data_IF_818488973009
#
_entry.id   IF_818488973009
#
_cell.length_a   1.000
_cell.length_b   1.000
_cell.length_c   1.000
_cell.angle_alpha   90.00
_cell.angle_beta   90.00
_cell.angle_gamma   90.00
#
_symmetry.space_group_name_H-M   'P 1'
#
loop_
_entity.id
_entity.type
_entity.pdbx_description
1 polymer ?
#
# COMPACT_ATOMS: atom_id res chain seq x y z
N UNK A 1 -24.59 12.43 5.26
CA UNK A 1 -23.29 12.07 6.00
C UNK A 1 -23.42 10.67 6.26
N UNK A 2 -22.62 10.05 5.40
CA UNK A 2 -22.84 8.80 5.36
C UNK A 2 -21.50 8.10 6.66
N UNK A 3 -22.09 7.19 7.07
CA UNK A 3 -21.29 6.87 8.47
C UNK A 3 -20.50 5.69 7.98
N UNK A 4 -19.29 6.68 7.63
CA UNK A 4 -18.52 5.60 6.92
C UNK A 4 -17.32 5.40 8.28
N UNK A 5 -17.49 3.53 8.42
CA UNK A 5 -17.73 2.62 8.89
C UNK A 5 -15.57 3.09 9.00
N UNK A 6 -14.89 3.49 10.01
CA UNK A 6 -13.36 3.07 9.73
C UNK A 6 -12.91 1.89 10.17
N UNK A 7 -13.19 0.96 9.12
CA UNK A 7 -12.63 -0.14 9.53
C UNK A 7 -11.02 -0.16 9.57
N UNK A 8 -10.79 -1.26 11.19
CA UNK A 8 -9.51 -0.90 11.98
C UNK A 8 -9.48 -2.02 12.57
N UNK A 9 -8.57 -2.97 12.03
CA UNK A 9 -8.36 -4.46 12.69
C UNK A 9 -6.91 -4.72 12.51
N UNK A 10 -6.59 -5.55 13.61
CA UNK A 10 -5.03 -6.23 13.62
C UNK A 10 -5.59 -7.43 13.28
N UNK A 11 -4.58 -7.33 11.97
CA UNK A 11 -4.68 -8.70 11.37
C UNK A 11 -3.50 -9.49 10.58
N UNK A 12 -3.49 -10.64 10.72
CA UNK A 12 -2.14 -11.96 10.82
C UNK A 12 -1.64 -10.99 9.37
N UNK A 13 -0.01 -11.28 9.59
CA UNK A 13 0.65 -10.50 8.21
C UNK A 13 0.56 -11.45 7.01
N UNK A 14 0.55 -12.85 7.18
CA UNK A 14 -0.18 -13.98 6.40
C UNK A 14 -1.42 -13.52 5.39
N UNK A 15 -2.90 -13.01 6.55
CA UNK A 15 -3.88 -12.38 6.00
C UNK A 15 -3.62 -11.60 4.97
N UNK A 16 -3.20 -10.69 5.54
CA UNK A 16 -2.33 -9.23 5.21
C UNK A 16 -2.00 -9.74 3.48
N UNK A 17 -1.16 -10.51 3.49
CA UNK A 17 -0.10 -10.55 2.26
C UNK A 17 -1.33 -11.80 1.64
N UNK A 18 -2.23 -12.23 1.73
CA UNK A 18 -2.98 -12.79 0.85
C UNK A 18 -4.10 -11.88 0.18
N UNK A 19 -4.47 -11.16 0.95
CA UNK A 19 -5.28 -9.73 0.52
C UNK A 19 -4.50 -8.99 -0.57
N UNK A 20 -3.69 -8.71 0.08
CA UNK A 20 -2.82 -7.81 -1.26
C UNK A 20 -2.67 -8.72 -2.74
N UNK A 21 -2.19 -10.19 -2.37
CA UNK A 21 -1.91 -10.87 -3.65
C UNK A 21 -3.55 -11.34 -4.32
N UNK A 22 -4.08 -10.96 -3.64
CA UNK A 22 -6.05 -11.39 -4.16
C UNK A 22 -6.03 -9.91 -5.05
N UNK A 23 -5.77 -9.08 -4.39
CA UNK A 23 -6.06 -7.39 -5.11
C UNK A 23 -4.70 -7.53 -6.54
N UNK A 24 -3.67 -7.87 -6.22
CA UNK A 24 -2.76 -8.31 -7.56
C UNK A 24 -3.18 -8.98 -8.46
N UNK A 25 -3.45 -10.31 -8.22
CA UNK A 25 -4.08 -11.47 -9.05
C UNK A 25 -5.38 -11.26 -10.20
N UNK A 26 -6.26 -10.53 -8.85
CA UNK A 26 -7.43 -10.18 -9.45
C UNK A 26 -8.09 -8.79 -10.35
N UNK A 27 -6.73 -7.71 -10.02
CA UNK A 27 -6.60 -6.61 -10.57
C UNK A 27 -7.15 -5.77 -9.97
N UNK A 28 -8.44 -5.88 -9.28
CA UNK A 28 -8.89 -5.32 -8.08
C UNK A 28 -9.05 -3.54 -7.73
N UNK A 29 -7.33 -3.31 -7.49
CA UNK A 29 -7.31 -2.18 -6.54
C UNK A 29 -5.72 -1.63 -7.83
N UNK A 30 -5.77 0.06 -7.59
CA UNK A 30 -4.81 0.42 -7.58
C UNK A 30 -3.51 0.04 -6.02
N UNK A 31 -2.51 -0.27 -6.10
CA UNK A 31 -1.37 -0.68 -5.03
C UNK A 31 -0.42 0.39 -4.78
N UNK A 32 -0.85 1.09 -3.56
CA UNK A 32 0.32 2.12 -3.64
C UNK A 32 1.49 1.36 -2.51
N UNK A 33 2.33 1.28 -2.79
CA UNK A 33 3.94 0.77 -1.85
C UNK A 33 4.61 1.72 -1.20
N UNK A 34 4.50 2.23 0.11
CA UNK A 34 5.08 3.48 0.83
C UNK A 34 6.31 2.72 1.51
N UNK A 35 7.13 3.51 1.73
CA UNK A 35 8.51 2.90 2.50
C UNK A 35 8.39 3.48 3.73
N UNK A 36 9.21 2.65 4.19
CA UNK A 36 9.43 3.70 5.96
C UNK A 36 9.03 4.64 6.11
N UNK A 37 8.78 5.45 7.16
CA UNK A 37 8.24 7.36 7.53
C UNK A 37 7.61 8.02 6.66
N UNK A 38 7.20 7.16 5.31
CA UNK A 38 6.04 8.22 4.49
C UNK A 38 4.52 7.60 4.67
N UNK A 39 4.48 6.53 5.73
CA UNK A 39 3.14 6.26 5.89
C UNK A 39 1.96 7.19 6.35
N UNK A 40 2.68 8.18 7.41
CA UNK A 40 1.22 9.67 7.23
C UNK A 40 1.50 10.55 6.36
N UNK A 41 2.26 10.59 5.20
CA UNK A 41 2.03 11.70 3.91
C UNK A 41 0.95 10.91 2.91
N UNK A 42 1.46 9.37 3.33
CA UNK A 42 0.67 8.28 2.35
C UNK A 42 -1.11 8.50 2.55
N UNK A 43 -1.14 8.40 3.95
CA UNK A 43 -2.72 8.55 4.33
C UNK A 43 -2.97 9.99 4.27
N UNK A 44 -2.59 11.46 4.50
CA UNK A 44 -3.06 12.58 4.11
C UNK A 44 -3.28 12.45 2.53
N UNK A 45 -2.58 11.82 1.75
CA UNK A 45 -2.97 12.15 0.17
C UNK A 45 -4.39 10.78 -0.03
N UNK A 46 -4.33 9.81 0.19
CA UNK A 46 -5.41 9.09 0.57
C UNK A 46 -6.64 9.43 1.05
N UNK A 47 -6.90 10.14 2.05
CA UNK A 47 -8.06 11.00 2.75
C UNK A 47 -8.95 11.60 1.95
N UNK A 48 -8.57 12.33 0.94
CA UNK A 48 -9.77 12.69 -0.08
C UNK A 48 -9.98 11.81 -1.49
N UNK A 49 -9.77 10.26 -1.06
CA UNK A 49 -10.16 9.33 -1.81
C UNK A 49 -11.33 8.08 -1.30
N UNK A 50 -12.51 8.21 -2.12
CA UNK A 50 -13.47 7.36 -1.78
C UNK A 50 -13.27 5.93 -2.26
N UNK A 51 -12.69 5.49 -0.39
CA UNK A 51 -12.40 3.93 -0.10
C UNK A 51 -10.87 3.81 -0.41
N UNK A 52 -10.33 3.43 0.21
CA UNK A 52 -8.68 3.23 0.39
C UNK A 52 -8.81 2.10 1.83
N UNK A 53 -7.48 1.41 1.80
CA UNK A 53 -7.05 0.54 2.84
C UNK A 53 -5.59 1.00 2.82
N UNK A 54 -4.97 0.95 4.18
CA UNK A 54 -4.03 1.32 3.79
C UNK A 54 -3.72 -0.39 5.19
N UNK A 55 -2.54 -0.85 4.86
CA UNK A 55 -1.80 -2.13 5.72
C UNK A 55 -0.49 -1.81 6.05
N UNK A 56 -0.40 -0.98 7.33
CA UNK A 56 1.12 -1.36 7.83
C UNK A 56 1.56 -2.09 8.25
N UNK A 57 2.77 -2.20 8.02
CA UNK A 57 3.77 -3.43 8.09
C UNK A 57 4.87 -2.96 9.31
N UNK A 58 5.25 -2.94 10.51
CA UNK A 58 6.06 -2.83 11.62
C UNK A 58 7.38 -4.29 11.80
N UNK A 59 7.26 -5.20 11.18
CA UNK A 59 7.76 -6.20 11.07
C UNK A 59 7.28 -7.14 12.47
N UNK A 60 6.53 -7.06 12.69
CA UNK A 60 5.55 -7.67 13.53
C UNK A 60 4.52 -9.31 12.69
N UNK A 61 4.11 -9.88 13.48
CA UNK A 61 3.29 -11.30 12.99
C UNK A 61 1.80 -10.38 12.67
N UNK A 62 1.31 -9.46 13.28
CA UNK A 62 0.63 -8.50 12.80
C UNK A 62 0.90 -7.53 12.67
N UNK A 63 -0.52 -6.74 11.83
CA UNK A 63 -0.22 -5.74 10.97
C UNK A 63 -1.32 -5.18 11.41
N UNK A 64 -1.62 -3.72 11.19
CA UNK A 64 -2.61 -3.05 11.46
C UNK A 64 -3.34 -2.20 9.92
N UNK A 65 -4.42 -2.96 9.34
CA UNK A 65 -5.30 -2.78 8.44
C UNK A 65 -6.17 -1.74 8.60
N UNK A 66 -6.48 -0.66 7.73
CA UNK A 66 -7.28 0.53 8.57
C UNK A 66 -7.35 1.48 7.26
N UNK A 67 -8.95 2.10 7.13
CA UNK A 67 -9.18 3.19 6.00
C UNK A 67 -8.80 4.33 7.05
N UNK A 68 -8.68 4.59 8.03
CA UNK A 68 -8.69 6.10 8.37
C UNK A 68 -7.27 6.74 8.70
N UNK A 69 -7.34 7.19 7.93
CA UNK A 69 -5.99 8.41 7.77
C UNK A 69 -5.23 9.31 8.92
N UNK A 70 -6.50 9.45 9.91
CA UNK A 70 -5.70 9.78 11.51
C UNK A 70 -5.41 8.65 12.40
N UNK A 71 -5.97 7.22 11.92
CA UNK A 71 -4.53 6.11 12.83
C UNK A 71 -3.52 5.73 11.95
N UNK A 72 -3.61 6.06 10.88
CA UNK A 72 -2.15 5.88 10.28
C UNK A 72 -1.15 6.92 10.46
N UNK A 73 -1.72 8.12 10.79
CA UNK A 73 -0.70 9.41 11.24
C UNK A 73 -0.59 8.96 12.24
N UNK A 74 -1.56 8.92 13.29
CA UNK A 74 -1.12 8.51 14.78
C UNK A 74 0.22 7.56 14.99
N UNK A 75 -0.56 6.03 13.95
CA UNK A 75 0.92 5.13 14.37
C UNK A 75 2.43 5.37 13.79
N UNK A 76 2.45 5.92 12.54
CA UNK A 76 3.33 6.53 12.34
C UNK A 76 4.07 7.63 13.43
N UNK A 77 3.58 8.40 13.95
CA UNK A 77 4.36 9.21 15.04
C UNK A 77 4.57 8.73 16.20
N UNK A 78 3.89 7.70 16.16
CA UNK A 78 4.35 6.79 17.25
C UNK A 78 5.82 5.77 17.73
N UNK A 79 5.66 5.40 16.10
CA UNK A 79 6.47 4.57 15.44
C UNK A 79 7.23 5.18 14.13
N UNK A 80 8.06 6.09 14.22
CA UNK A 80 8.20 7.04 12.57
C UNK A 80 9.59 6.49 12.07
N UNK A 81 9.16 6.21 10.95
CA UNK A 81 10.44 5.26 10.04
C UNK A 81 10.45 3.23 10.15
N UNK A 82 9.43 3.21 11.22
CA UNK A 82 10.04 2.11 11.33
C UNK A 82 8.44 1.18 10.70
N UNK A 83 7.80 1.77 10.22
CA UNK A 83 6.53 1.26 9.54
C UNK A 83 6.25 1.57 7.83
N UNK A 84 6.89 0.47 7.30
CA UNK A 84 6.48 0.70 5.90
C UNK A 84 5.07 0.02 5.45
N UNK A 85 4.44 0.33 4.38
CA UNK A 85 2.93 0.42 3.73
C UNK A 85 2.62 0.09 2.79
N UNK A 86 1.20 -0.64 2.54
CA UNK A 86 0.74 -0.95 1.28
C UNK A 86 -0.58 -0.54 1.27
N UNK A 87 -0.93 0.26 0.42
CA UNK A 87 -2.41 1.01 0.58
C UNK A 87 -2.95 0.18 -0.88
N UNK A 88 -4.16 0.23 -0.63
CA UNK A 88 -5.19 -0.65 -1.53
C UNK A 88 -6.34 0.17 -1.71
N UNK A 89 -6.51 0.32 -3.06
CA UNK A 89 -7.29 1.73 -3.35
C UNK A 89 -8.42 0.86 -4.69
N UNK A 90 -9.63 0.72 -4.11
CA UNK A 90 -10.50 0.33 -5.33
C UNK A 90 -10.35 0.65 -6.77
N UNK A 91 -10.24 0.60 -7.82
CA UNK A 91 -9.93 0.85 -9.46
C UNK A 91 -11.73 1.68 -9.84
N UNK A 92 -12.67 1.45 -8.77
CA UNK A 92 -13.82 2.31 -9.19
C UNK A 92 -13.38 3.56 -8.35
N UNK A 93 -12.61 4.37 -8.00
CA UNK A 93 -12.22 5.08 -7.66
C UNK A 93 -12.01 5.92 -8.85
N UNK A 94 -11.30 5.17 -10.32
CA UNK A 94 -11.05 5.73 -11.33
C UNK A 94 -9.68 6.28 -11.04
N UNK A 95 -8.80 5.71 -12.88
CA UNK A 95 -6.80 6.22 -12.69
C UNK A 95 -7.02 7.90 -12.47
N UNK A 96 -7.84 8.91 -13.27
CA UNK A 96 -7.73 10.18 -12.92
C UNK A 96 -7.30 10.97 -11.38
N UNK A 97 -8.14 10.27 -10.49
CA UNK A 97 -8.53 10.48 -8.99
C UNK A 97 -7.08 10.34 -8.07
N UNK A 98 -6.59 9.06 -8.78
CA UNK A 98 -5.49 8.24 -8.03
C UNK A 98 -4.35 9.24 -8.95
N UNK A 99 -4.30 9.50 -10.15
CA UNK A 99 -3.19 10.05 -11.02
C UNK A 99 -2.93 11.80 -10.24
N UNK A 100 -4.34 12.15 -10.00
CA UNK A 100 -3.84 13.99 -8.59
C UNK A 100 -3.63 13.41 -7.74
N UNK A 101 -4.25 12.22 -6.59
CA UNK A 101 -3.67 11.89 -5.16
C UNK A 101 -2.02 11.84 -5.17
N UNK A 102 -1.56 10.72 -6.26
CA UNK A 102 -0.33 10.44 -6.34
C UNK A 102 0.67 11.56 -6.86
N UNK A 103 0.32 12.66 -8.06
CA UNK A 103 1.00 13.17 -8.84
C UNK A 103 1.32 12.47 -10.02
N UNK A 104 1.14 11.14 -10.23
CA UNK A 104 1.68 10.50 -11.24
C UNK A 104 0.45 9.35 -11.97
N UNK A 105 1.15 9.79 -13.54
CA UNK A 105 0.00 9.46 -14.88
C UNK A 105 -0.10 8.24 -14.60
N UNK A 106 -1.25 7.28 -14.36
CA UNK A 106 -1.68 6.48 -14.68
C UNK A 106 -2.54 6.28 -16.34
N UNK A 107 -1.63 4.97 -17.02
CA UNK A 107 -2.23 4.73 -18.31
C UNK A 107 -3.94 3.84 -18.06
N UNK A 108 -4.50 4.60 -18.67
CA UNK A 108 -6.27 3.61 -18.73
C UNK A 108 -6.15 2.44 -19.76
N UNK A 109 -5.35 2.12 -20.22
CA UNK A 109 -5.54 1.46 -20.93
C UNK A 109 -4.64 -0.08 -20.09
N UNK A 110 -5.37 -1.31 -20.33
CA UNK A 110 -4.30 -2.34 -19.69
C UNK A 110 -3.98 -3.19 -18.07
N UNK A 111 -4.34 -2.15 -17.25
CA UNK A 111 -3.29 -2.07 -15.89
C UNK A 111 -2.25 -2.44 -15.95
N UNK A 112 -1.59 -2.47 -16.57
CA UNK A 112 -0.22 -2.86 -16.52
C UNK A 112 0.53 -1.56 -15.70
N UNK A 113 -0.11 -0.89 -15.18
CA UNK A 113 0.78 0.27 -13.82
C UNK A 113 -0.70 0.30 -12.65
N UNK A 114 -0.76 -0.58 -12.59
CA UNK A 114 -1.71 -0.85 -11.03
C UNK A 114 -0.74 -0.71 -10.02
N UNK A 115 0.49 -0.79 -9.69
CA UNK A 115 1.53 -0.76 -9.43
C UNK A 115 1.96 0.65 -9.01
N UNK A 116 1.67 1.50 -7.79
CA UNK A 116 2.22 2.82 -7.46
C UNK A 116 3.65 3.07 -6.45
N UNK A 117 4.78 4.04 -6.93
CA UNK A 117 5.98 3.58 -5.56
C UNK A 117 5.72 5.36 -5.01
N UNK A 118 5.45 5.00 -4.02
CA UNK A 118 5.94 5.89 -3.30
C UNK A 118 6.68 6.03 -2.65
N UNK A 119 7.66 7.68 -3.24
CA UNK A 119 9.37 7.76 -3.16
C UNK A 119 10.03 9.00 -2.77
N UNK A 120 10.75 9.70 -1.75
CA UNK A 120 10.90 10.77 -1.25
C UNK A 120 12.34 10.65 -2.26
N UNK A 121 12.21 11.01 -3.88
CA UNK A 121 13.15 11.19 -4.29
C UNK A 121 14.57 9.92 -4.85
N UNK A 122 14.58 9.35 -3.71
CA UNK A 122 15.69 8.34 -4.05
C UNK A 122 14.82 7.42 -4.68
N UNK A 123 15.66 6.13 -4.68
CA UNK A 123 15.45 4.37 -4.90
C UNK A 123 14.08 3.78 -4.24
N UNK A 124 14.05 2.89 -5.36
CA UNK A 124 11.79 2.51 -5.17
C UNK A 124 12.20 1.46 -4.04
N UNK A 125 12.00 1.42 -2.77
CA UNK A 125 11.59 0.99 -1.49
C UNK A 125 10.69 -0.15 -1.70
N UNK A 126 10.42 -1.27 -2.24
CA UNK A 126 9.19 -2.11 -1.72
C UNK A 126 9.25 -2.88 -0.50
N UNK A 127 7.81 -2.61 0.45
CA UNK A 127 7.49 -3.19 1.83
C UNK A 127 7.84 -4.71 1.47
N UNK A 128 8.35 -5.26 2.89
CA UNK A 128 8.74 -6.86 2.74
C UNK A 128 7.53 -7.58 2.41
N UNK A 129 6.08 -6.96 3.06
CA UNK A 129 4.71 -7.74 3.00
C UNK A 129 4.23 -7.34 1.51
N UNK A 130 4.53 -6.22 0.67
CA UNK A 130 4.55 -6.26 -0.64
C UNK A 130 5.17 -7.36 -1.29
N UNK A 131 6.15 -7.69 -1.32
CA UNK A 131 7.53 -8.48 -1.75
C UNK A 131 6.60 -9.74 -1.25
N UNK A 132 6.10 -10.43 -0.46
CA UNK A 132 5.69 -11.57 -0.30
C UNK A 132 4.54 -11.88 -0.61
N UNK A 133 3.37 -10.61 -1.08
CA UNK A 133 2.60 -10.83 -1.77
C UNK A 133 2.46 -10.85 -3.29
N UNK A 134 3.77 -10.41 -3.71
CA UNK A 134 3.84 -10.43 -5.17
C UNK A 134 4.62 -11.97 -5.66
N UNK A 135 5.44 -12.64 -4.59
CA UNK A 135 5.57 -13.98 -4.57
C UNK A 135 4.52 -15.04 -4.49
N UNK A 136 3.68 -14.77 -3.99
CA UNK A 136 2.06 -15.67 -4.13
C UNK A 136 1.67 -15.38 -5.47
N UNK A 137 1.71 -14.56 -6.78
CA UNK A 137 1.00 -14.01 -7.44
C UNK A 137 2.50 -14.49 -8.83
N UNK A 138 3.17 -13.76 -9.12
CA UNK A 138 4.44 -13.72 -9.85
C UNK A 138 5.66 -13.92 -8.95
N UNK A 139 6.56 -15.20 -8.49
CA UNK A 139 7.42 -15.53 -7.90
C UNK A 139 8.94 -14.80 -8.61
N UNK A 140 8.57 -15.11 -9.49
CA UNK A 140 9.66 -14.77 -10.48
C UNK A 140 10.24 -12.72 -10.84
N UNK A 141 8.76 -11.96 -10.45
CA UNK A 141 8.85 -10.45 -10.45
C UNK A 141 9.20 -10.38 -8.76
N UNK A 142 8.97 -11.11 -7.78
CA UNK A 142 9.57 -11.13 -6.57
C UNK A 142 11.05 -11.48 -6.30
N UNK A 143 10.87 -12.72 -6.78
CA UNK A 143 12.71 -12.43 -7.00
C UNK A 143 13.73 -11.79 -7.38
N UNK A 144 12.77 -10.66 -8.57
CA UNK A 144 13.78 -9.54 -9.29
C UNK A 144 13.49 -8.20 -7.91
N UNK A 145 12.52 -8.33 -7.65
CA UNK A 145 11.84 -6.95 -6.63
C UNK A 145 13.08 -7.29 -5.19
N UNK A 146 13.52 -8.56 -4.83
CA UNK A 146 14.53 -8.86 -3.80
C UNK A 146 15.78 -8.70 -3.93
N UNK A 147 16.08 -8.50 -5.58
CA UNK A 147 17.47 -7.99 -6.28
C UNK A 147 17.96 -7.04 -6.41
N UNK A 148 16.49 -6.05 -6.85
CA UNK A 148 16.80 -4.75 -6.96
C UNK A 148 16.53 -3.67 -5.68
N UNK A 149 15.98 -4.02 -4.88
CA UNK A 149 15.58 -3.19 -3.64
C UNK A 149 17.01 -3.58 -2.26
N UNK A 150 17.34 -2.74 -1.36
CA UNK A 150 18.23 -3.34 -0.59
C UNK A 150 16.59 -3.44 0.40
N UNK A 151 16.73 -5.00 0.98
CA UNK A 151 15.84 -5.16 1.97
C UNK A 151 15.93 -3.90 3.10
N UNK A 152 14.87 -3.17 3.32
CA UNK A 152 14.59 -2.24 4.74
C UNK A 152 14.22 -3.12 5.67
N UNK A 153 15.20 -3.62 6.68
CA UNK A 153 15.04 -4.28 8.15
C UNK A 153 13.79 -3.12 8.63
#
# INVERSE_FOLDING_TARGET
MANESNDTSMISREEATQNIAAALKNKTHFIATVPPGMAGEAAELLEGLPGFLIILDQGTDLVLATSSASVVAATDTLTPRQSAAVALVPKTVGTAAISECFGQEIPDDDGSQDILNLSDGGEVAYPTLFIDAVDLVDPLGAAQMRGQGRPVE
#
